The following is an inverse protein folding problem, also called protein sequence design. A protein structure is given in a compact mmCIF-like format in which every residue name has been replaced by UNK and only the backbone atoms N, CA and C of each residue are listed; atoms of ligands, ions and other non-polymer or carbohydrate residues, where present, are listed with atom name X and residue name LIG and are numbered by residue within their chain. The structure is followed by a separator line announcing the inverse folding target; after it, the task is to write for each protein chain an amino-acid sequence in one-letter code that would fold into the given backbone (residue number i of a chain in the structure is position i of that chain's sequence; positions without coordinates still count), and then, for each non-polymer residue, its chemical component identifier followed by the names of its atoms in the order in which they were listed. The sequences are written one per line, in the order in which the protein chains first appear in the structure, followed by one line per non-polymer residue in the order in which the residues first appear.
data_IF_767388503061
#
_entry.id   IF_767388503061
#
_cell.length_a   1.000
_cell.length_b   1.000
_cell.length_c   1.000
_cell.angle_alpha   90.00
_cell.angle_beta   90.00
_cell.angle_gamma   90.00
#
_symmetry.space_group_name_H-M   'P 1'
#
loop_
_entity.id
_entity.type
_entity.pdbx_description
1 polymer ?
#
# COMPACT_ATOMS: atom_id res chain seq x y z
N UNK A 1 10.30 -20.03 -21.18
CA UNK A 1 10.43 -20.20 -19.27
C UNK A 1 8.98 -18.99 -18.95
N UNK A 2 8.45 -19.70 -17.77
CA UNK A 2 7.10 -19.78 -16.97
C UNK A 2 7.67 -18.59 -16.22
N UNK A 3 6.25 -17.24 -15.90
CA UNK A 3 6.26 -16.95 -15.16
C UNK A 3 6.68 -16.98 -13.92
N UNK A 4 6.59 -18.46 -12.84
CA UNK A 4 7.06 -18.66 -11.63
C UNK A 4 8.20 -19.08 -11.91
N UNK A 5 9.29 -19.19 -12.87
CA UNK A 5 10.69 -19.35 -12.83
C UNK A 5 11.11 -18.07 -12.46
N UNK A 6 10.46 -16.86 -13.38
CA UNK A 6 10.67 -15.05 -13.21
C UNK A 6 10.65 -14.82 -11.58
N UNK A 7 9.46 -15.29 -11.22
CA UNK A 7 8.76 -14.67 -9.72
C UNK A 7 9.54 -15.08 -8.56
N UNK A 8 10.08 -16.44 -9.06
CA UNK A 8 10.63 -17.52 -7.81
C UNK A 8 12.42 -16.94 -7.44
N UNK A 9 12.92 -16.51 -8.96
CA UNK A 9 14.69 -15.89 -8.46
C UNK A 9 14.42 -14.58 -8.43
N UNK A 10 13.01 -13.45 -8.94
CA UNK A 10 13.49 -12.16 -8.14
C UNK A 10 13.38 -12.36 -6.76
N UNK A 11 12.22 -13.14 -6.41
CA UNK A 11 11.97 -13.80 -4.50
C UNK A 11 13.05 -13.51 -4.06
N UNK A 12 13.86 -14.61 -4.45
CA UNK A 12 14.94 -15.22 -3.70
C UNK A 12 16.19 -13.99 -4.04
N UNK A 13 16.51 -13.65 -4.90
CA UNK A 13 17.47 -12.78 -5.46
C UNK A 13 17.60 -11.14 -3.72
N UNK A 14 15.90 -11.08 -3.94
CA UNK A 14 15.65 -10.23 -3.32
C UNK A 14 15.69 -10.32 -1.73
N UNK A 15 15.18 -11.57 -1.72
CA UNK A 15 15.36 -12.19 0.10
C UNK A 15 16.40 -12.05 1.11
N UNK A 16 17.67 -12.64 -0.24
CA UNK A 16 19.23 -12.36 0.28
C UNK A 16 19.96 -11.03 0.48
N UNK A 17 18.99 -9.72 -0.13
CA UNK A 17 19.39 -8.98 -0.26
C UNK A 17 19.56 -8.64 1.72
N UNK A 18 20.18 -7.70 2.12
CA UNK A 18 20.13 -6.97 3.13
C UNK A 18 19.12 -5.22 3.10
N UNK A 19 18.76 -5.30 1.94
CA UNK A 19 17.45 -4.05 1.41
C UNK A 19 16.12 -4.71 2.49
N UNK A 20 16.19 -6.11 2.08
CA UNK A 20 14.77 -6.95 2.79
C UNK A 20 15.26 -6.83 3.97
N UNK A 21 15.87 -6.96 4.81
CA UNK A 21 16.04 -7.15 6.25
C UNK A 21 15.86 -5.80 6.91
N UNK A 22 16.47 -4.42 6.28
CA UNK A 22 16.49 -3.33 6.59
C UNK A 22 15.11 -2.69 6.35
N UNK A 23 14.22 -3.06 5.31
CA UNK A 23 12.92 -2.98 5.12
C UNK A 23 11.75 -3.75 6.49
N UNK A 24 12.57 -4.71 7.43
CA UNK A 24 11.46 -5.75 7.98
C UNK A 24 11.51 -4.79 9.28
N UNK A 25 13.39 -4.68 9.80
CA UNK A 25 13.47 -3.88 10.50
C UNK A 25 12.74 -2.27 10.95
N UNK A 26 12.77 -1.61 10.06
CA UNK A 26 12.14 -0.55 9.68
C UNK A 26 10.59 -0.32 9.85
N UNK A 27 10.07 -1.69 9.28
CA UNK A 27 8.43 -1.48 9.46
C UNK A 27 8.30 -2.29 11.16
N UNK A 28 9.10 -3.38 11.45
CA UNK A 28 8.90 -3.97 12.84
C UNK A 28 9.25 -2.53 13.67
N UNK A 29 10.52 -1.49 13.48
CA UNK A 29 10.79 -0.80 14.30
C UNK A 29 9.36 0.34 14.31
N UNK A 30 8.72 0.95 12.90
CA UNK A 30 7.76 2.04 12.83
C UNK A 30 6.75 1.63 13.57
N UNK A 31 6.37 0.12 13.50
CA UNK A 31 4.84 -0.36 13.71
C UNK A 31 4.95 0.01 15.47
N UNK A 32 6.11 -0.66 15.96
CA UNK A 32 6.21 -0.82 17.30
C UNK A 32 5.96 0.49 18.11
N UNK A 33 6.76 1.77 17.52
CA UNK A 33 6.68 2.81 17.85
C UNK A 33 5.73 3.88 18.52
N UNK A 34 5.13 3.53 17.05
CA UNK A 34 3.65 4.13 16.93
C UNK A 34 2.47 3.10 17.24
N UNK A 35 2.79 2.06 17.42
CA UNK A 35 1.44 1.69 18.56
C UNK A 35 1.63 1.71 19.81
N UNK A 36 3.17 2.42 20.19
CA UNK A 36 2.85 2.40 21.57
C UNK A 36 2.83 4.43 21.65
N UNK A 37 2.95 5.57 21.62
CA UNK A 37 2.20 6.31 21.16
C UNK A 37 1.07 6.72 21.89
N UNK A 38 0.30 6.21 21.77
CA UNK A 38 -1.32 6.39 22.75
C UNK A 38 -0.89 6.59 23.81
N UNK A 39 -0.20 5.34 24.63
CA UNK A 39 0.54 5.23 25.85
C UNK A 39 1.21 6.28 26.53
N UNK A 40 1.69 7.28 25.77
CA UNK A 40 2.88 8.37 26.12
C UNK A 40 1.97 9.35 26.16
N UNK A 41 0.68 9.87 25.66
CA UNK A 41 0.06 10.43 25.64
C UNK A 41 -1.07 10.43 26.16
N UNK A 42 -1.64 11.31 27.99
CA UNK A 42 -2.45 11.09 28.86
C UNK A 42 -3.67 11.49 28.66
N UNK A 43 -3.68 12.01 27.29
CA UNK A 43 -5.04 12.92 27.09
C UNK A 43 -6.12 11.96 26.17
N UNK A 44 -5.59 10.62 25.67
CA UNK A 44 -5.98 9.35 24.74
C UNK A 44 -6.36 8.04 25.86
N UNK A 45 -7.40 8.00 25.69
CA UNK A 45 -7.96 6.38 26.48
C UNK A 45 -7.23 5.06 25.72
N UNK A 46 -6.07 5.10 25.94
CA UNK A 46 -5.09 3.86 25.10
C UNK A 46 -5.68 2.78 25.67
N UNK A 47 -5.87 1.89 24.51
CA UNK A 47 -6.03 1.05 24.00
C UNK A 47 -5.27 0.18 23.08
N UNK A 48 -5.46 -1.83 23.45
CA UNK A 48 -4.81 -1.77 22.06
C UNK A 48 -5.27 -1.34 20.30
N UNK A 49 -6.56 -1.54 20.27
CA UNK A 49 -7.38 -0.99 19.00
C UNK A 49 -6.52 0.63 18.83
N UNK A 50 -6.59 1.42 19.78
CA UNK A 50 -5.92 2.88 19.29
C UNK A 50 -4.52 2.95 18.88
N UNK A 51 -3.39 1.74 19.49
CA UNK A 51 -2.32 1.65 19.08
C UNK A 51 -2.28 0.96 17.99
N UNK A 52 -2.85 -0.10 17.95
CA UNK A 52 -3.27 -0.49 15.87
C UNK A 52 -3.73 0.20 15.11
N UNK A 53 -4.68 1.44 15.65
CA UNK A 53 -5.03 2.35 14.51
C UNK A 53 -3.79 3.53 14.13
N UNK A 54 -3.10 3.87 15.13
CA UNK A 54 -1.94 4.84 15.21
C UNK A 54 -0.86 4.27 13.97
N UNK A 55 -0.86 2.78 14.13
CA UNK A 55 0.42 2.29 13.95
C UNK A 55 0.02 2.01 11.98
N UNK A 56 -1.06 2.17 11.92
CA UNK A 56 -1.58 1.90 10.56
C UNK A 56 -1.81 3.46 9.90
N UNK A 57 -1.95 4.17 10.41
CA UNK A 57 -1.66 5.23 9.67
C UNK A 57 -0.69 5.75 9.21
N UNK A 58 0.67 5.73 10.11
CA UNK A 58 1.94 5.90 9.65
C UNK A 58 2.42 4.53 8.43
N UNK A 59 1.84 3.11 8.85
CA UNK A 59 2.17 2.40 7.62
C UNK A 59 1.74 2.78 6.55
N UNK A 60 0.07 3.36 6.16
CA UNK A 60 -0.65 4.06 5.10
C UNK A 60 0.62 5.10 4.27
N UNK A 61 1.34 5.59 4.76
CA UNK A 61 2.51 6.86 4.75
C UNK A 61 3.97 5.65 4.40
N UNK A 62 4.38 4.49 5.20
CA UNK A 62 5.55 4.10 4.42
C UNK A 62 5.74 2.91 3.78
N UNK A 63 4.63 2.24 3.63
CA UNK A 63 4.56 1.08 3.19
C UNK A 63 4.19 1.55 1.31
N UNK A 64 3.96 2.19 0.67
CA UNK A 64 3.60 3.16 -0.37
C UNK A 64 5.62 3.47 -1.09
N UNK A 65 6.18 4.17 0.17
CA UNK A 65 7.38 4.32 -0.49
C UNK A 65 8.35 2.58 0.05
N UNK A 66 7.90 2.05 0.35
CA UNK A 66 9.09 0.95 0.76
C UNK A 66 8.33 0.04 -0.40
N UNK A 67 7.16 -0.22 -0.82
CA UNK A 67 6.75 -0.69 -2.27
C UNK A 67 7.57 -0.22 -3.22
N UNK A 68 7.29 1.29 -3.73
CA UNK A 68 8.02 1.89 -4.61
C UNK A 68 9.37 1.58 -4.86
N UNK A 69 9.97 2.26 -3.52
CA UNK A 69 11.51 1.38 -4.03
C UNK A 69 11.80 0.06 -4.05
N UNK A 70 10.99 -0.94 -3.57
CA UNK A 70 11.27 -2.05 -4.04
C UNK A 70 10.87 -2.75 -5.64
N UNK A 71 10.12 -2.00 -6.54
CA UNK A 71 9.49 -2.30 -7.71
C UNK A 71 9.82 -1.24 -8.75
N UNK A 72 10.28 0.25 -8.23
CA UNK A 72 10.14 1.22 -9.80
C UNK A 72 11.09 0.90 -10.81
N UNK A 73 11.93 0.27 -10.10
CA UNK A 73 13.68 -0.23 -11.70
C UNK A 73 13.19 -1.67 -11.86
N UNK A 74 12.04 -2.46 -11.88
CA UNK A 74 11.97 -3.63 -12.05
C UNK A 74 11.92 -4.18 -13.63
N UNK A 75 11.51 -3.07 -14.31
CA UNK A 75 11.58 -3.12 -15.73
C UNK A 75 12.50 -2.03 -16.50
N UNK A 76 12.24 -0.41 -15.88
CA UNK A 76 13.10 0.27 -16.69
C UNK A 76 14.77 -0.07 -16.40
N UNK A 77 15.12 -0.55 -15.26
CA UNK A 77 16.60 -0.76 -14.92
C UNK A 77 17.34 -2.11 -15.69
N UNK A 78 16.48 -2.85 -16.53
CA UNK A 78 16.83 -3.67 -16.86
C UNK A 78 16.90 -3.78 -18.26
N UNK A 79 15.61 -2.71 -18.61
CA UNK A 79 15.73 -1.46 -20.39
C UNK A 79 17.22 -1.07 -20.57
N UNK A 80 17.55 -0.68 -19.27
CA UNK A 80 18.79 0.67 -19.71
C UNK A 80 20.43 -0.16 -19.85
N UNK A 81 20.20 -1.26 -18.40
CA UNK A 81 21.32 -2.23 -18.64
C UNK A 81 21.30 -3.13 -20.14
N UNK A 82 20.24 -3.05 -20.94
CA UNK A 82 20.79 -4.22 -21.83
C UNK A 82 20.39 -5.27 -21.70
N UNK A 83 19.74 -5.83 -20.22
CA UNK A 83 19.88 -7.08 -19.94
C UNK A 83 18.24 -8.13 -20.25
N UNK A 84 17.53 -7.30 -20.18
CA UNK A 84 16.36 -7.71 -21.05
C UNK A 84 16.40 -8.20 -22.17
N UNK A 85 17.25 -7.55 -23.06
CA UNK A 85 17.41 -8.17 -24.32
C UNK A 85 17.69 -9.97 -23.90
N UNK A 86 19.02 -10.17 -23.54
CA UNK A 86 18.96 -11.00 -23.29
C UNK A 86 18.41 -11.81 -22.53
N UNK A 87 17.25 -11.66 -21.42
CA UNK A 87 16.11 -12.32 -21.47
C UNK A 87 14.88 -12.49 -22.16
N UNK A 88 14.64 -11.49 -23.25
CA UNK A 88 13.90 -11.68 -24.05
C UNK A 88 13.90 -12.87 -25.58
N UNK A 89 15.57 -13.05 -25.67
CA UNK A 89 16.11 -14.03 -26.39
C UNK A 89 16.55 -15.00 -26.11
N UNK A 90 15.31 -15.84 -25.17
CA UNK A 90 15.26 -16.79 -24.65
C UNK A 90 13.60 -17.58 -24.89
N UNK A 91 13.02 -16.12 -25.38
CA UNK A 91 11.70 -16.90 -26.15
C UNK A 91 10.30 -16.31 -24.68
N UNK A 92 10.55 -15.51 -23.70
CA UNK A 92 9.39 -15.42 -22.78
C UNK A 92 8.24 -14.19 -23.21
N UNK A 93 7.21 -14.62 -23.14
CA UNK A 93 5.93 -13.59 -23.77
C UNK A 93 6.78 -12.10 -23.00
N UNK A 94 6.30 -11.07 -22.91
CA UNK A 94 6.24 -9.84 -22.50
C UNK A 94 5.44 -9.95 -21.51
N UNK A 95 4.21 -10.61 -22.19
CA UNK A 95 3.83 -10.49 -20.13
C UNK A 95 3.95 -11.05 -19.34
N UNK A 96 4.39 -12.31 -19.49
CA UNK A 96 4.94 -13.09 -18.60
C UNK A 96 6.24 -12.40 -17.52
N UNK A 97 6.90 -11.88 -18.26
CA UNK A 97 8.04 -10.67 -17.32
C UNK A 97 7.33 -10.06 -16.88
N UNK A 98 6.35 -8.90 -16.81
CA UNK A 98 5.45 -8.19 -16.30
C UNK A 98 4.89 -8.94 -14.72
N UNK A 99 4.21 -9.99 -15.50
CA UNK A 99 3.58 -10.70 -14.39
C UNK A 99 4.63 -11.32 -13.40
N UNK A 100 5.59 -11.68 -14.19
CA UNK A 100 6.87 -12.43 -13.04
C UNK A 100 7.15 -12.08 -12.44
N UNK A 101 7.49 -10.66 -12.49
CA UNK A 101 7.84 -9.63 -11.88
C UNK A 101 7.64 -8.68 -10.58
N UNK A 102 6.20 -8.60 -11.08
CA UNK A 102 5.06 -8.41 -10.10
C UNK A 102 5.01 -8.83 -9.15
N UNK A 103 4.87 -10.45 -9.40
CA UNK A 103 4.51 -11.30 -8.52
C UNK A 103 5.81 -11.55 -7.45
N UNK A 104 6.82 -11.48 -7.96
CA UNK A 104 8.02 -11.75 -7.51
C UNK A 104 8.40 -10.37 -6.40
N UNK A 105 8.42 -9.43 -6.89
CA UNK A 105 8.60 -7.88 -5.86
C UNK A 105 6.77 -7.82 -4.76
N UNK A 106 5.59 -7.94 -5.37
CA UNK A 106 4.98 -8.28 -4.26
C UNK A 106 5.25 -9.32 -2.97
N UNK A 107 5.25 -11.00 -3.79
CA UNK A 107 6.07 -11.75 -2.53
C UNK A 107 7.18 -10.97 -1.55
N UNK A 108 8.02 -10.43 -2.24
CA UNK A 108 9.11 -9.76 -0.92
C UNK A 108 9.00 -8.69 -0.35
N UNK A 109 7.52 -8.05 -0.69
CA UNK A 109 7.16 -6.75 0.34
C UNK A 109 5.70 -7.62 0.72
N UNK A 110 5.24 -8.39 0.58
CA UNK A 110 4.50 -8.99 1.81
C UNK A 110 5.03 -9.67 2.47
N UNK A 111 5.67 -10.68 2.30
CA UNK A 111 7.15 -11.34 3.51
C UNK A 111 7.37 -10.07 4.32
N UNK A 112 8.17 -9.26 3.94
CA UNK A 112 8.89 -7.98 4.69
C UNK A 112 7.67 -7.69 5.84
N UNK A 113 6.60 -7.06 5.36
CA UNK A 113 5.54 -6.47 6.33
C UNK A 113 5.03 -7.21 7.15
N UNK A 114 4.84 -8.95 6.82
CA UNK A 114 4.38 -9.88 6.99
C UNK A 114 5.38 -10.18 8.60
N UNK A 115 6.62 -10.11 8.10
CA UNK A 115 7.77 -9.92 9.42
C UNK A 115 7.63 -9.14 10.23
N UNK A 116 7.89 -7.52 9.41
CA UNK A 116 7.93 -6.19 10.39
C UNK A 116 6.93 -6.13 11.43
N UNK A 117 5.44 -6.82 10.94
CA UNK A 117 4.29 -6.35 11.89
C UNK A 117 4.53 -7.55 12.86
N UNK A 118 4.86 -8.70 12.25
CA UNK A 118 4.75 -9.88 13.21
C UNK A 118 6.04 -9.94 14.47
N UNK A 119 7.29 -9.15 14.01
CA UNK A 119 7.70 -8.58 15.29
C UNK A 119 7.15 -7.54 16.00
N UNK A 120 6.60 -6.38 15.52
CA UNK A 120 6.03 -5.27 16.00
C UNK A 120 4.81 -5.84 17.08
N UNK A 121 4.49 -7.02 16.95
CA UNK A 121 3.77 -7.60 17.46
C UNK A 121 4.38 -7.57 18.88
N UNK A 122 4.86 -7.93 19.39
CA UNK A 122 5.60 -8.72 20.66
C UNK A 122 5.66 -7.32 21.82
N UNK A 123 6.56 -6.19 21.28
CA UNK A 123 5.95 -4.82 22.48
C UNK A 123 5.07 -4.30 22.08
N UNK A 124 4.44 -4.67 21.21
CA UNK A 124 2.75 -4.17 21.65
C UNK A 124 1.68 -4.76 22.26
N UNK A 125 1.79 -5.95 21.88
CA UNK A 125 1.18 -7.04 22.79
C UNK A 125 2.08 -6.99 24.64
N UNK A 126 2.98 -6.64 24.92
CA UNK A 126 3.54 -6.61 25.92
C UNK A 126 3.13 -5.39 26.61
N UNK A 127 2.71 -4.21 26.29
CA UNK A 127 2.49 -2.92 26.49
C UNK A 127 1.28 -3.02 27.06
N UNK A 128 0.21 -3.64 25.97
CA UNK A 128 -1.08 -3.65 26.18
C UNK A 128 -1.72 -5.03 27.32
N UNK A 129 -1.33 -5.90 27.48
CA UNK A 129 -1.20 -6.83 28.05
C UNK A 129 -2.19 -8.08 27.35
N UNK A 130 -2.11 -7.79 25.75
CA UNK A 130 -2.57 -8.86 24.61
C UNK A 130 -2.64 -8.38 23.67
N UNK A 131 -2.88 -8.85 22.31
CA UNK A 131 -3.80 -8.58 21.28
C UNK A 131 -4.85 -9.17 20.61
N UNK A 132 -5.31 -8.20 19.67
CA UNK A 132 -6.42 -8.58 19.53
C UNK A 132 -5.97 -9.41 17.71
N UNK A 133 -5.97 -10.70 18.19
CA UNK A 133 -5.53 -11.29 17.17
C UNK A 133 -5.94 -11.07 15.84
N UNK A 134 -7.44 -11.40 15.73
CA UNK A 134 -8.52 -11.11 14.62
C UNK A 134 -8.12 -9.76 13.39
N UNK A 135 -8.48 -8.76 14.42
CA UNK A 135 -8.00 -7.21 13.97
C UNK A 135 -6.39 -6.95 13.77
N UNK A 136 -5.87 -7.57 14.07
CA UNK A 136 -4.17 -7.58 13.81
C UNK A 136 -4.07 -8.38 12.75
N UNK A 137 -4.53 -9.60 12.60
CA UNK A 137 -4.70 -10.21 11.32
C UNK A 137 -4.57 -9.34 10.10
N UNK A 138 -6.48 -9.10 10.37
CA UNK A 138 -6.94 -8.06 9.12
C UNK A 138 -6.22 -7.34 8.96
N UNK A 139 -5.32 -6.21 9.72
CA UNK A 139 -4.55 -5.19 9.64
C UNK A 139 -3.26 -5.54 8.45
N UNK A 140 -2.82 -6.76 9.11
CA UNK A 140 -1.51 -6.92 8.23
C UNK A 140 -2.08 -7.36 6.89
N UNK A 141 -3.68 -8.39 6.65
CA UNK A 141 -3.73 -8.68 5.37
C UNK A 141 -3.75 -7.42 4.53
N UNK A 142 -4.59 -6.33 4.92
CA UNK A 142 -4.48 -5.41 4.16
C UNK A 142 -3.80 -4.35 3.92
N UNK A 143 -2.48 -3.92 4.85
CA UNK A 143 -1.35 -3.82 4.45
C UNK A 143 -0.48 -3.93 3.68
N UNK A 144 -1.00 -5.42 3.57
CA UNK A 144 0.06 -6.12 2.41
C UNK A 144 -0.38 -6.02 1.33
N UNK A 145 -2.41 -6.06 1.17
CA UNK A 145 -3.01 -5.33 -0.19
C UNK A 145 -2.26 -3.62 -0.12
N UNK A 146 -2.63 -2.99 0.54
CA UNK A 146 -1.75 -1.47 -0.01
C UNK A 146 -0.37 -1.80 -0.72
N UNK A 147 0.77 -2.60 -0.16
CA UNK A 147 1.75 -3.35 -0.23
C UNK A 147 2.12 -3.22 -1.95
N UNK A 148 0.89 -4.64 -1.83
CA UNK A 148 0.94 -4.97 -3.41
C UNK A 148 0.25 -4.34 -4.30
N UNK A 149 -0.64 -2.93 -3.93
CA UNK A 149 -1.08 -1.94 -4.85
C UNK A 149 -0.20 -1.24 -5.39
N UNK A 150 0.36 -0.60 -4.40
CA UNK A 150 2.10 0.50 -4.59
C UNK A 150 3.39 -0.42 -5.43
N UNK A 151 3.19 -1.20 -5.21
CA UNK A 151 4.10 -2.83 -6.07
C UNK A 151 3.42 -2.81 -7.52
N UNK A 152 2.24 -2.94 -7.73
CA UNK A 152 1.39 -2.72 -9.06
C UNK A 152 1.66 -1.94 -9.84
N UNK A 153 1.58 -0.59 -8.81
CA UNK A 153 1.52 0.82 -9.42
C UNK A 153 3.51 1.01 -10.05
N UNK A 154 4.22 0.48 -9.11
CA UNK A 154 5.29 0.94 -9.47
C UNK A 154 6.36 0.38 -10.70
N UNK A 155 5.56 -0.92 -10.57
CA UNK A 155 6.10 -1.93 -12.00
C UNK A 155 5.68 -1.44 -13.29
N UNK A 156 4.39 -1.26 -12.64
CA UNK A 156 3.59 -0.58 -14.15
C UNK A 156 4.03 0.83 -14.87
N UNK A 157 4.11 2.15 -13.62
CA UNK A 157 5.52 2.66 -14.23
C UNK A 157 6.65 2.24 -14.50
N UNK A 158 7.24 1.61 -13.92
CA UNK A 158 8.37 0.88 -14.74
C UNK A 158 8.66 0.24 -15.93
N UNK A 159 7.48 -0.06 -16.28
CA UNK A 159 7.17 -0.74 -18.00
C UNK A 159 7.03 0.25 -18.56
N UNK A 160 6.08 1.34 -18.19
CA UNK A 160 5.51 2.07 -18.89
C UNK A 160 6.95 3.37 -19.72
N UNK A 161 8.08 3.62 -18.45
CA UNK A 161 9.37 4.33 -18.61
C UNK A 161 10.59 3.66 -19.63
N UNK A 162 11.19 4.76 -20.12
CA UNK A 162 12.22 4.44 -21.16
C UNK A 162 13.41 4.33 -20.71
N UNK A 163 13.84 4.97 -19.09
CA UNK A 163 14.72 4.85 -18.70
C UNK A 163 14.41 5.28 -17.22
N UNK A 164 15.56 4.79 -16.53
CA UNK A 164 15.71 4.64 -14.48
C UNK A 164 15.20 6.06 -14.32
N UNK A 165 15.72 7.46 -14.71
CA UNK A 165 15.48 8.46 -14.60
C UNK A 165 13.94 8.84 -14.78
N UNK A 166 13.62 8.56 -15.80
CA UNK A 166 11.99 8.55 -16.03
C UNK A 166 11.04 8.10 -14.83
N UNK A 167 11.37 6.73 -14.64
CA UNK A 167 11.15 5.57 -13.61
C UNK A 167 10.93 6.20 -12.52
N UNK A 168 11.75 6.70 -12.01
CA UNK A 168 11.84 7.22 -10.91
C UNK A 168 10.84 8.64 -10.59
N UNK A 169 11.15 9.28 -11.53
CA UNK A 169 10.46 10.51 -11.23
C UNK A 169 9.49 10.09 -11.21
N UNK A 170 8.58 9.61 -12.21
CA UNK A 170 7.10 8.84 -12.35
C UNK A 170 6.70 8.14 -10.69
N UNK A 171 7.55 7.26 -10.39
CA UNK A 171 7.24 6.56 -8.88
C UNK A 171 6.72 7.48 -7.87
N UNK A 172 8.43 8.86 -7.70
CA UNK A 172 8.32 9.75 -6.88
C UNK A 172 6.97 9.98 -7.26
N UNK A 173 6.61 11.11 -8.14
CA UNK A 173 5.26 11.83 -8.53
C UNK A 173 4.11 11.09 -8.02
N UNK A 174 3.92 9.49 -8.56
CA UNK A 174 2.91 9.03 -8.30
C UNK A 174 2.70 8.69 -6.46
N UNK A 175 3.69 8.31 -5.29
CA UNK A 175 3.50 8.52 -4.22
C UNK A 175 3.51 9.46 -3.57
N UNK A 176 3.85 11.03 -3.90
CA UNK A 176 3.65 12.35 -3.91
C UNK A 176 2.07 12.16 -3.97
N UNK A 177 1.88 12.40 -5.13
CA UNK A 177 0.07 12.38 -5.43
C UNK A 177 -0.87 11.63 -4.90
N UNK A 178 -0.49 10.19 -4.52
CA UNK A 178 -1.31 9.15 -4.34
C UNK A 178 -1.50 9.09 -2.87
N UNK A 179 -0.23 9.01 -1.80
CA UNK A 179 0.07 8.79 -0.92
C UNK A 179 0.00 10.04 0.30
N UNK A 180 0.16 10.96 -0.69
CA UNK A 180 0.65 12.62 0.46
C UNK A 180 -0.17 13.51 -0.26
N UNK A 181 -0.38 13.90 -1.16
CA UNK A 181 -1.11 14.97 -1.65
C UNK A 181 -2.88 14.51 -1.84
N UNK A 182 -2.79 13.53 -1.63
CA UNK A 182 -4.35 12.97 -2.11
C UNK A 182 -5.39 13.75 -1.09
N UNK A 183 -5.29 13.45 -0.08
CA UNK A 183 -5.92 14.00 1.40
C UNK A 183 -6.38 15.64 1.10
N UNK A 184 -5.44 16.29 0.39
CA UNK A 184 -5.86 17.49 -0.04
C UNK A 184 -7.17 17.34 -0.62
N UNK A 185 -7.64 16.44 -1.76
CA UNK A 185 -8.67 16.78 -3.04
C UNK A 185 -9.59 16.78 -2.07
N UNK A 186 -10.35 15.54 -1.20
CA UNK A 186 -11.58 15.49 -0.16
C UNK A 186 -11.47 17.19 0.89
N UNK A 187 -10.36 17.44 1.12
CA UNK A 187 -10.21 18.67 2.05
C UNK A 187 -10.82 19.98 0.95
N UNK A 188 -10.18 19.93 0.31
CA UNK A 188 -10.39 20.73 -1.22
C UNK A 188 -11.70 20.91 -1.95
N UNK A 189 -12.24 19.80 -2.02
CA UNK A 189 -13.46 19.65 -2.29
C UNK A 189 -14.74 20.31 -1.50
N UNK A 190 -14.51 20.09 -0.32
CA UNK A 190 -15.41 19.93 0.95
C UNK A 190 -15.22 21.62 1.19
N UNK A 191 -13.97 22.50 1.12
CA UNK A 191 -13.49 23.93 1.04
C UNK A 191 -14.88 24.51 -0.04
N UNK A 192 -14.88 24.18 -1.10
CA UNK A 192 -15.42 24.26 -2.29
C UNK A 192 -17.03 24.51 -2.20
N UNK A 193 -17.45 23.30 -1.99
CA UNK A 193 -18.91 22.87 -1.28
C UNK A 193 -19.82 23.13 -0.29
N UNK A 194 -18.93 23.04 0.54
CA UNK A 194 -19.98 23.32 1.75
C UNK A 194 -19.09 24.50 2.95
N UNK A 195 -18.23 25.25 1.98
CA UNK A 195 -17.62 26.65 2.80
C UNK A 195 -16.70 27.07 3.62
N UNK A 196 -16.91 25.88 3.95
CA UNK A 196 -15.70 25.31 5.61
C UNK A 196 -14.93 24.41 5.25
N UNK A 197 -13.85 24.43 6.38
CA UNK A 197 -13.04 22.53 6.71
C UNK A 197 -13.83 22.04 7.08
N UNK A 198 -13.95 20.19 7.03
CA UNK A 198 -14.82 19.18 7.60
C UNK A 198 -14.51 19.65 9.15
N UNK A 199 -15.40 19.46 9.31
CA UNK A 199 -15.57 19.37 11.49
C UNK A 199 -17.08 18.20 11.27
N UNK A 200 -16.66 17.70 12.57
CA UNK A 200 -17.44 16.79 13.26
C UNK A 200 -17.60 15.57 11.76
N UNK A 201 -18.74 14.78 11.85
CA UNK A 201 -19.32 14.25 10.67
C UNK A 201 -19.43 15.29 9.71
N UNK A 202 -19.11 14.41 8.61
CA UNK A 202 -19.02 14.91 7.06
C UNK A 202 -19.60 14.50 5.96
N UNK A 203 -20.40 14.83 4.88
CA UNK A 203 -20.74 14.51 3.37
C UNK A 203 -20.12 12.89 3.21
N UNK A 204 -21.25 12.01 3.32
CA UNK A 204 -21.00 10.72 2.23
C UNK A 204 -19.81 10.65 1.49
N UNK A 205 -20.78 11.41 0.73
CA UNK A 205 -18.69 11.26 -0.80
C UNK A 205 -17.33 11.93 -0.55
N UNK A 206 -17.55 12.91 0.68
CA UNK A 206 -15.93 12.98 1.21
C UNK A 206 -15.22 11.93 1.37
N UNK A 207 -15.92 10.95 2.48
CA UNK A 207 -15.63 9.76 2.62
C UNK A 207 -14.72 9.04 1.70
N UNK A 208 -15.88 8.86 0.41
CA UNK A 208 -15.60 8.16 -0.64
C UNK A 208 -14.15 8.71 -1.29
N UNK A 209 -14.45 10.17 -2.16
CA UNK A 209 -13.34 10.96 -2.21
C UNK A 209 -11.96 9.93 -1.85
N UNK A 210 -12.15 10.31 -0.18
CA UNK A 210 -10.60 9.98 0.64
C UNK A 210 -10.13 8.45 0.00
N UNK A 211 -11.27 7.73 0.21
CA UNK A 211 -10.87 6.45 0.27
C UNK A 211 -10.79 5.93 -1.32
N UNK A 212 -11.02 7.17 -2.68
CA UNK A 212 -10.39 6.87 -3.87
C UNK A 212 -9.19 6.42 -3.98
N UNK A 213 -8.33 6.85 -3.39
CA UNK A 213 -7.06 6.85 -2.70
C UNK A 213 -6.41 5.06 -2.35
N UNK A 214 -5.06 4.94 -3.13
CA UNK A 214 -4.77 3.60 -2.33
C UNK A 214 -4.64 3.36 -0.69
N UNK A 215 -4.38 4.16 -0.18
CA UNK A 215 -4.01 4.95 1.60
C UNK A 215 -5.09 5.27 1.96
N UNK A 216 -5.63 5.93 1.45
CA UNK A 216 -7.46 5.85 1.76
C UNK A 216 -7.99 4.77 1.80
N UNK A 217 -8.26 4.03 0.71
CA UNK A 217 -9.25 2.65 0.69
C UNK A 217 -8.43 2.09 1.75
N UNK A 218 -7.23 1.98 1.92
CA UNK A 218 -6.95 0.85 3.14
C UNK A 218 -6.99 1.28 4.42
N UNK A 219 -7.25 2.87 4.63
CA UNK A 219 -7.35 3.32 6.04
C UNK A 219 -9.26 2.98 6.01
N UNK A 220 -9.85 3.19 4.99
CA UNK A 220 -11.00 2.74 5.53
C UNK A 220 -11.64 1.62 5.81
N UNK A 221 -11.09 0.20 5.08
CA UNK A 221 -11.16 -0.99 5.53
C UNK A 221 -10.41 -1.40 6.42
N UNK A 222 -9.30 -0.39 7.11
CA UNK A 222 -8.75 -0.63 8.50
C UNK A 222 -9.35 -0.34 9.52
N UNK A 223 -10.45 1.05 9.30
CA UNK A 223 -11.54 1.73 10.56
C UNK A 223 -12.54 0.31 10.45
N UNK A 224 -12.95 -0.67 9.19
CA UNK A 224 -14.21 -1.24 9.05
C UNK A 224 -13.77 -2.43 9.97
N UNK A 225 -12.46 -3.28 9.88
CA UNK A 225 -11.77 -4.09 10.92
C UNK A 225 -12.29 -4.15 12.01
N UNK A 226 -11.55 -2.72 12.25
CA UNK A 226 -11.42 -2.20 13.77
C UNK A 226 -12.55 -2.43 14.37
N UNK A 227 -13.69 -1.63 14.11
CA UNK A 227 -15.04 -1.24 13.85
C UNK A 227 -15.74 -3.07 14.52
N UNK A 228 -15.63 -3.35 13.09
CA UNK A 228 -15.98 -4.96 13.38
C UNK A 228 -15.66 -5.88 14.44
N UNK A 229 -14.67 -5.56 14.69
CA UNK A 229 -13.64 -6.07 16.18
C UNK A 229 -14.13 -5.50 17.14
N UNK A 230 -14.50 -4.29 17.55
CA UNK A 230 -14.60 -3.42 18.74
C UNK A 230 -15.93 -2.20 18.35
N UNK A 231 -17.37 -2.47 18.45
CA UNK A 231 -18.22 -1.60 18.04
C UNK A 231 -17.96 -0.25 18.75
N UNK A 232 -17.86 -0.37 19.94
CA UNK A 232 -17.55 0.88 20.32
C UNK A 232 -16.07 2.04 19.56
N UNK A 233 -15.65 1.68 18.89
CA UNK A 233 -15.05 2.19 17.77
C UNK A 233 -15.92 2.89 16.66
N UNK A 234 -15.81 4.43 16.35
CA UNK A 234 -16.62 4.85 15.19
C UNK A 234 -15.79 3.45 14.27
N UNK A 235 -16.55 3.29 13.31
CA UNK A 235 -16.50 2.84 11.71
C UNK A 235 -17.03 3.90 10.91
N UNK A 236 -16.95 3.60 9.67
CA UNK A 236 -17.39 4.73 8.86
C UNK A 236 -18.69 5.42 9.23
N UNK A 237 -19.77 4.84 9.55
CA UNK A 237 -20.96 5.32 9.81
C UNK A 237 -21.02 6.54 10.74
N UNK A 238 -19.70 6.39 11.67
CA UNK A 238 -19.56 7.20 12.72
C UNK A 238 -18.91 8.35 12.53
N UNK A 239 -18.50 8.85 11.08
CA UNK A 239 -17.58 9.89 10.64
C UNK A 239 -18.69 10.35 9.43
N UNK A 240 -20.19 9.74 8.96
CA UNK A 240 -20.85 10.45 8.27
C UNK A 240 -21.77 11.05 8.48
N UNK A 241 -21.99 12.22 7.83
CA UNK A 241 -23.44 13.06 8.25
C UNK A 241 -25.07 12.07 7.72
N UNK A 242 -25.34 11.96 8.56
CA UNK A 242 -26.87 11.18 8.00
C UNK A 242 -26.52 9.55 7.92
N UNK A 243 -27.38 8.94 7.34
CA UNK A 243 -27.18 7.10 6.83
C UNK A 243 -26.53 7.00 5.78
N UNK A 244 -25.47 5.93 6.01
CA UNK A 244 -23.94 5.78 5.41
C UNK A 244 -24.48 5.17 3.94
N UNK A 245 -24.53 5.92 3.36
CA UNK A 245 -24.61 5.20 1.65
C UNK A 245 -24.21 4.45 1.39
N UNK A 246 -24.86 3.21 0.43
CA UNK A 246 -24.43 2.21 0.03
C UNK A 246 -22.70 2.04 -0.84
N UNK A 247 -22.64 3.21 -1.20
CA UNK A 247 -21.31 3.45 -1.69
C UNK A 247 -19.88 3.44 -0.98
N UNK A 248 -20.65 3.68 0.04
CA UNK A 248 -19.13 3.44 1.34
C UNK A 248 -19.27 1.83 1.97
N UNK A 249 -19.50 0.91 1.13
CA UNK A 249 -19.99 -0.37 1.52
C UNK A 249 -18.17 -0.58 1.40
N UNK A 250 -17.68 -1.59 2.59
CA UNK A 250 -16.03 -2.09 2.53
C UNK A 250 -15.52 -2.51 1.29
N UNK A 251 -16.41 -3.44 0.66
CA UNK A 251 -16.44 -4.01 -1.06
C UNK A 251 -15.74 -3.19 -2.06
N UNK A 252 -16.74 -1.93 -1.62
CA UNK A 252 -15.93 -0.55 -2.53
C UNK A 252 -14.56 -0.36 -2.63
N UNK A 253 -13.96 0.04 -1.29
CA UNK A 253 -12.59 -0.01 -0.84
C UNK A 253 -11.93 -1.12 -1.46
N UNK A 254 -12.13 -2.46 -1.33
CA UNK A 254 -11.37 -3.45 -1.64
C UNK A 254 -11.50 -3.48 -3.03
N UNK A 255 -12.38 -3.20 -4.06
CA UNK A 255 -12.35 -2.89 -5.55
C UNK A 255 -11.43 -1.73 -6.26
N UNK A 256 -11.54 -1.09 -4.84
CA UNK A 256 -10.50 0.19 -5.68
C UNK A 256 -8.95 0.18 -5.43
N UNK A 257 -8.41 -0.49 -4.13
CA UNK A 257 -7.45 -1.24 -4.07
C UNK A 257 -6.91 -2.41 -5.22
N UNK A 258 -7.78 -3.29 -5.29
CA UNK A 258 -7.72 -4.75 -6.66
C UNK A 258 -7.71 -3.23 -8.48
N UNK A 259 -8.37 -2.15 -8.61
CA UNK A 259 -8.09 -1.46 -9.46
C UNK A 259 -6.72 -0.47 -9.69
N UNK A 260 -6.28 -0.10 -8.64
CA UNK A 260 -4.83 0.64 -8.24
C UNK A 260 -3.65 -0.52 -8.50
N UNK A 261 -4.18 -2.06 -8.22
CA UNK A 261 -3.23 -2.74 -8.66
C UNK A 261 -2.84 -3.32 -10.53
N UNK A 262 -4.10 -3.19 -10.51
CA UNK A 262 -4.25 -3.82 -11.96
C UNK A 262 -4.49 -2.54 -12.97
N UNK A 263 -4.89 -1.99 -13.35
CA UNK A 263 -4.96 -0.85 -14.62
C UNK A 263 -3.24 -0.18 -14.37
N UNK A 264 -2.73 0.29 -13.20
CA UNK A 264 -1.19 0.93 -13.88
C UNK A 264 0.07 -0.40 -14.13
N UNK A 265 -0.63 -1.73 -13.58
CA UNK A 265 -0.03 -3.00 -14.31
C UNK A 265 -0.31 -3.15 -15.86
N UNK A 266 -1.94 -3.16 -16.16
CA UNK A 266 -1.95 -3.29 -17.48
C UNK A 266 -1.74 -2.31 -18.46
N UNK A 267 -1.61 -0.59 -17.90
CA UNK A 267 -1.28 0.07 -19.00
C UNK A 267 0.12 0.50 -19.28
N UNK A 268 0.93 -0.29 -17.93
CA UNK A 268 2.76 0.07 -18.05
C UNK A 268 2.76 -1.23 -19.28
N UNK A 269 2.27 -2.29 -18.94
CA UNK A 269 1.86 -3.71 -20.36
C UNK A 269 1.76 -3.35 -21.65
N UNK A 270 0.29 -2.31 -21.68
CA UNK A 270 0.33 -2.30 -22.95
C UNK A 270 1.63 -1.19 -23.81
N UNK A 271 1.60 -0.43 -23.08
CA UNK A 271 3.07 0.70 -22.85
C UNK A 271 4.53 -0.35 -23.61
N UNK A 272 4.56 -1.34 -22.50
CA UNK A 272 6.06 -2.31 -22.69
C UNK A 272 5.60 -3.47 -23.67
N UNK A 273 4.44 -3.16 -23.97
CA UNK A 273 4.14 -4.37 -25.64
C UNK A 273 4.35 -3.67 -26.33
N UNK A 274 3.90 -2.11 -26.99
CA UNK A 274 4.07 -1.10 -28.17
C UNK A 274 5.33 -1.09 -28.55
N UNK A 275 6.49 -0.89 -27.19
CA UNK A 275 8.00 -0.71 -27.40
C UNK A 275 8.68 -0.77 -27.78
N UNK A 276 9.56 -0.41 -29.29
CA UNK A 276 10.50 -0.86 -29.87
C UNK A 276 11.63 -0.62 -28.69
N UNK A 277 12.49 -2.63 -28.28
CA UNK A 277 13.50 -2.33 -27.88
C UNK A 277 14.87 -1.90 -28.30
N UNK A 278 15.02 -1.14 -29.04
CA UNK A 278 16.15 -0.03 -29.32
C UNK A 278 17.01 0.12 -28.68
#
# INVERSE_FOLDING_TARGET
MSWRVIARREYRDAVQSRVVWAVVALVAVMVAVTSLVPLAIPQFEANVLSGLGAATEFAAMLVPVVALVAAYLAIAGERESGSIRVLLGLEPRRGTVVLGKFLGRAAVVVVGLTAGFALAAVPTAVAYGGLPVVAFAGIVVLTCALGVAFVGLAVGVSAAAATRGRAMTLGIGAYLALALLWDLVPQGAHLVVEGAAPAGTVPGWFVLLQGLSPSGAYSALVQAVVHATEPSFPGIAGAVAGPTPAYLHWAVFVVVLALWTALPLLGGYATFARSDLG
#
